data_IF_900378943404
#
_entry.id   IF_900378943404
#
_cell.length_a   1.000
_cell.length_b   1.000
_cell.length_c   1.000
_cell.angle_alpha   90.00
_cell.angle_beta   90.00
_cell.angle_gamma   90.00
#
_symmetry.space_group_name_H-M   'P 1'
#
loop_
_entity.id
_entity.type
_entity.pdbx_description
1 polymer ?
#
# COMPACT_ATOMS: atom_id res chain seq x y z
N UNK A 1 17.38 5.18 10.04
CA UNK A 1 17.32 6.76 10.35
C UNK A 1 16.70 7.02 11.30
N UNK A 2 16.87 7.35 12.54
CA UNK A 2 16.25 8.00 13.88
C UNK A 2 15.91 9.02 13.40
N UNK A 3 14.30 9.68 13.56
CA UNK A 3 14.22 11.14 13.11
C UNK A 3 15.21 11.83 14.01
N UNK A 4 16.28 12.78 13.85
CA UNK A 4 17.03 14.34 14.33
C UNK A 4 15.88 14.69 15.22
N UNK A 5 14.87 14.91 14.55
CA UNK A 5 13.86 15.80 15.44
C UNK A 5 13.79 15.61 17.24
N UNK A 6 14.19 13.90 17.36
CA UNK A 6 14.07 13.73 18.92
C UNK A 6 15.13 14.27 19.75
N UNK A 7 16.19 14.26 18.76
CA UNK A 7 17.24 14.67 19.25
C UNK A 7 17.30 16.26 19.46
N UNK A 8 16.74 16.82 18.54
CA UNK A 8 16.94 18.48 18.75
C UNK A 8 16.20 18.83 19.54
N UNK A 9 14.97 17.59 20.18
CA UNK A 9 13.97 18.58 21.03
C UNK A 9 14.39 18.98 22.73
N UNK A 10 15.77 18.19 22.92
CA UNK A 10 16.29 18.79 24.57
C UNK A 10 15.64 17.71 25.10
N UNK A 11 14.69 17.11 25.25
CA UNK A 11 14.08 16.18 26.15
C UNK A 11 14.77 14.90 26.14
N UNK A 12 14.77 14.17 26.95
CA UNK A 12 14.93 12.49 27.06
C UNK A 12 13.77 11.95 26.39
N UNK A 13 14.62 10.81 25.72
CA UNK A 13 13.84 10.01 24.56
C UNK A 13 12.14 8.96 25.70
N UNK A 14 12.41 8.95 26.89
CA UNK A 14 11.08 9.28 27.33
C UNK A 14 10.40 9.71 27.96
N UNK A 15 10.28 10.85 27.76
CA UNK A 15 9.79 12.57 27.93
C UNK A 15 8.53 11.81 28.01
N UNK A 16 7.38 11.92 28.83
CA UNK A 16 6.33 12.34 28.86
C UNK A 16 5.46 13.34 28.61
N UNK A 17 4.57 13.37 28.06
CA UNK A 17 3.83 14.67 27.13
C UNK A 17 3.23 15.41 28.59
N UNK A 18 3.23 15.13 29.75
CA UNK A 18 3.02 15.68 31.07
C UNK A 18 4.29 17.19 31.47
N UNK A 19 6.00 16.67 30.74
CA UNK A 19 6.66 17.11 30.85
C UNK A 19 6.68 18.50 30.25
N UNK A 20 6.17 18.84 29.22
CA UNK A 20 5.84 20.05 28.21
C UNK A 20 4.72 20.53 28.18
N UNK A 21 3.66 20.24 29.40
CA UNK A 21 2.09 20.48 29.73
C UNK A 21 2.62 21.49 30.82
N UNK A 22 2.13 22.90 30.92
CA UNK A 22 1.75 23.48 32.33
C UNK A 22 0.75 23.97 32.64
N UNK A 23 -0.13 23.69 33.48
CA UNK A 23 -1.17 24.16 33.45
C UNK A 23 -2.42 23.78 32.41
N UNK A 24 -2.93 25.06 31.63
CA UNK A 24 -3.91 24.99 30.36
C UNK A 24 -3.20 25.32 28.94
N UNK A 25 -1.68 25.27 29.18
CA UNK A 25 -0.67 25.48 27.96
C UNK A 25 0.73 24.49 27.81
N UNK A 26 0.80 24.80 26.30
CA UNK A 26 2.35 24.00 25.97
C UNK A 26 3.44 24.52 26.14
N UNK A 27 4.49 24.28 27.00
CA UNK A 27 5.57 24.95 27.43
C UNK A 27 6.66 24.37 26.40
N UNK A 28 7.06 24.96 25.57
CA UNK A 28 7.73 24.18 24.15
C UNK A 28 8.95 25.02 24.36
N UNK A 29 10.04 23.73 24.46
CA UNK A 29 11.37 24.63 24.47
C UNK A 29 12.18 25.55 23.32
N UNK A 30 12.72 26.12 23.25
CA UNK A 30 13.30 27.28 21.82
C UNK A 30 13.62 25.73 21.34
N UNK A 31 12.80 26.30 19.68
CA UNK A 31 12.72 25.17 18.36
C UNK A 31 14.30 25.26 18.41
N UNK A 32 15.28 24.38 18.26
CA UNK A 32 16.48 24.37 17.98
C UNK A 32 16.59 24.00 16.49
N UNK A 33 15.24 23.21 15.79
CA UNK A 33 15.49 22.95 14.56
C UNK A 33 13.98 22.95 14.05
N UNK A 34 14.13 23.64 12.28
CA UNK A 34 12.85 23.91 11.57
C UNK A 34 11.96 23.10 11.98
N UNK A 35 11.68 21.52 12.01
CA UNK A 35 11.08 20.93 11.69
C UNK A 35 10.24 20.63 13.23
N UNK A 36 10.97 21.18 14.13
CA UNK A 36 10.24 21.23 15.62
C UNK A 36 9.44 22.79 15.63
N UNK A 37 10.14 23.30 14.77
CA UNK A 37 8.98 25.02 14.85
C UNK A 37 8.33 24.56 13.89
N UNK A 38 8.25 23.63 12.63
CA UNK A 38 7.01 22.95 11.79
C UNK A 38 5.84 22.36 12.88
N UNK A 39 6.21 21.66 13.32
CA UNK A 39 5.25 20.75 14.70
C UNK A 39 4.80 21.72 15.45
N UNK A 40 5.48 22.87 15.98
CA UNK A 40 5.23 23.27 17.22
C UNK A 40 4.12 24.26 16.50
N UNK A 41 4.10 24.63 15.49
CA UNK A 41 3.47 25.95 14.38
C UNK A 41 1.87 25.05 14.10
N UNK A 42 2.08 23.83 13.75
CA UNK A 42 0.85 23.21 13.56
C UNK A 42 -0.08 22.38 14.76
N UNK A 43 0.32 22.62 15.97
CA UNK A 43 0.04 22.02 17.15
C UNK A 43 -1.38 23.00 17.20
N UNK A 44 -2.51 22.58 17.44
CA UNK A 44 -3.55 22.91 18.39
C UNK A 44 -3.30 23.39 19.88
N UNK A 45 -4.24 24.37 20.12
CA UNK A 45 -4.57 25.03 21.34
C UNK A 45 -4.39 23.66 22.40
N UNK A 46 -4.00 23.40 23.47
CA UNK A 46 -3.97 22.75 24.89
C UNK A 46 -5.18 23.38 25.81
N UNK A 47 -6.00 22.68 25.69
CA UNK A 47 -7.52 22.87 26.34
C UNK A 47 -8.11 21.40 27.49
N UNK A 48 -7.58 20.91 27.92
CA UNK A 48 -7.76 19.72 28.36
C UNK A 48 -8.92 19.81 29.43
N UNK A 49 -9.85 19.28 29.00
CA UNK A 49 -11.51 19.63 29.86
C UNK A 49 -11.22 17.81 30.85
N UNK A 50 -10.83 18.87 32.54
CA UNK A 50 -10.37 17.74 33.34
C UNK A 50 -11.82 16.81 34.19
N UNK A 51 -13.10 17.37 33.76
CA UNK A 51 -14.27 16.72 33.82
C UNK A 51 -14.42 15.61 32.68
N UNK A 52 -13.58 15.24 32.00
CA UNK A 52 -14.14 14.26 30.73
C UNK A 52 -13.08 13.26 30.42
N UNK A 53 -13.05 11.86 30.88
CA UNK A 53 -12.02 11.12 30.29
C UNK A 53 -11.69 10.93 28.99
N UNK A 54 -10.81 10.84 28.54
CA UNK A 54 -9.68 10.53 27.47
C UNK A 54 -10.49 9.30 26.97
N UNK A 55 -10.77 9.19 25.25
CA UNK A 55 -11.44 8.43 24.53
C UNK A 55 -10.98 8.14 23.34
N UNK A 56 -10.31 6.74 22.97
CA UNK A 56 -9.85 6.73 21.45
C UNK A 56 -10.88 7.07 20.86
N UNK A 57 -10.73 7.90 19.61
CA UNK A 57 -11.75 7.90 18.60
C UNK A 57 -11.25 7.54 17.63
N UNK A 58 -12.11 6.51 16.60
CA UNK A 58 -11.73 6.55 15.30
C UNK A 58 -12.39 7.45 13.81
N UNK A 59 -11.25 8.39 13.35
CA UNK A 59 -11.50 9.34 12.70
C UNK A 59 -12.37 9.18 11.48
N UNK A 60 -11.81 8.03 10.79
CA UNK A 60 -12.49 7.71 9.40
C UNK A 60 -13.98 7.53 9.58
N UNK A 61 -14.77 7.43 10.63
CA UNK A 61 -16.23 7.16 11.09
C UNK A 61 -16.61 8.50 11.33
N UNK A 62 -17.74 8.82 11.25
CA UNK A 62 -18.29 10.19 11.80
C UNK A 62 -18.53 10.40 13.25
N UNK A 63 -19.16 8.99 13.58
CA UNK A 63 -19.85 8.63 14.87
C UNK A 63 -18.27 8.09 15.43
N UNK A 64 -17.17 8.28 15.13
CA UNK A 64 -15.98 7.83 16.67
C UNK A 64 -15.77 6.48 16.91
N UNK A 65 -16.89 5.88 15.81
CA UNK A 65 -17.03 4.19 16.16
C UNK A 65 -15.77 3.88 15.46
N UNK A 66 -15.08 2.55 16.13
CA UNK A 66 -14.27 1.40 15.08
C UNK A 66 -15.40 0.26 14.78
N UNK A 67 -14.83 0.16 13.08
CA UNK A 67 -15.87 -1.43 12.78
C UNK A 67 -14.55 -1.62 11.86
N UNK A 68 -14.58 -3.03 11.31
CA UNK A 68 -13.84 -3.67 10.52
C UNK A 68 -13.90 -2.76 8.92
N UNK A 69 -15.27 -2.82 8.64
CA UNK A 69 -15.92 -2.39 7.41
C UNK A 69 -14.92 -0.92 7.25
N UNK A 70 -14.93 0.38 8.39
CA UNK A 70 -14.38 1.44 7.66
C UNK A 70 -13.08 1.27 7.77
N UNK A 71 -12.32 0.40 8.72
CA UNK A 71 -10.93 0.33 9.10
C UNK A 71 -10.36 -0.41 7.38
N UNK A 72 -10.95 -0.85 6.57
CA UNK A 72 -11.09 -1.43 5.43
C UNK A 72 -11.11 -0.54 4.15
N UNK A 73 -12.21 0.34 4.49
CA UNK A 73 -12.49 1.29 3.61
C UNK A 73 -11.19 2.71 3.77
N UNK A 74 -10.93 2.86 5.18
CA UNK A 74 -9.87 3.65 4.96
C UNK A 74 -8.54 3.05 4.12
N UNK A 75 -7.85 1.79 4.23
CA UNK A 75 -6.97 1.43 3.79
C UNK A 75 -7.11 1.14 2.27
N UNK A 76 -8.67 0.71 1.76
CA UNK A 76 -8.92 0.65 0.37
C UNK A 76 -8.82 1.74 -0.24
N UNK A 77 -7.80 1.94 -1.48
CA UNK A 77 -8.27 3.08 -2.67
C UNK A 77 -9.04 2.32 -3.24
N UNK A 78 -10.27 3.16 -3.55
CA UNK A 78 -11.56 3.07 -4.35
C UNK A 78 -11.29 2.32 -5.84
N UNK A 79 -11.58 1.70 -6.42
CA UNK A 79 -11.26 1.32 -7.58
C UNK A 79 -12.89 1.59 -8.40
N UNK A 80 -12.66 1.59 -9.37
CA UNK A 80 -13.64 1.62 -9.97
C UNK A 80 -14.31 0.44 -10.30
N UNK A 81 -15.70 0.15 -10.33
CA UNK A 81 -16.30 -0.85 -10.27
C UNK A 81 -16.27 -1.10 -11.88
N UNK A 82 -15.52 -2.45 -12.03
CA UNK A 82 -15.55 -3.46 -13.69
C UNK A 82 -16.55 -3.72 -13.91
N UNK A 83 -17.22 -3.63 -15.15
CA UNK A 83 -18.43 -4.07 -15.62
C UNK A 83 -18.71 -5.98 -15.57
N UNK A 84 -17.46 -6.22 -15.28
CA UNK A 84 -17.20 -7.75 -15.65
C UNK A 84 -17.70 -8.20 -13.67
N UNK A 85 -17.38 -7.02 -12.76
CA UNK A 85 -17.88 -7.73 -11.50
C UNK A 85 -19.17 -8.46 -11.31
N UNK A 86 -19.94 -7.92 -12.00
CA UNK A 86 -21.75 -8.90 -11.76
C UNK A 86 -21.64 -10.36 -12.15
N UNK A 87 -20.36 -10.41 -13.39
CA UNK A 87 -20.50 -11.86 -13.49
C UNK A 87 -19.78 -12.90 -12.68
N UNK A 88 -18.91 -12.07 -12.07
CA UNK A 88 -17.63 -12.49 -10.62
C UNK A 88 -18.64 -13.23 -9.78
N UNK A 89 -19.44 -12.04 -9.07
CA UNK A 89 -19.66 -11.85 -7.69
C UNK A 89 -21.46 -11.64 -8.03
N UNK A 90 -22.01 -12.75 -8.73
CA UNK A 90 -23.43 -13.18 -8.13
C UNK A 90 -23.77 -13.99 -7.24
N UNK A 91 -25.22 -14.14 -6.60
CA UNK A 91 -25.47 -14.46 -5.78
C UNK A 91 -25.64 -16.37 -5.63
N UNK A 92 -25.96 -17.07 -7.06
CA UNK A 92 -25.78 -17.95 -7.37
C UNK A 92 -24.65 -18.97 -7.98
N UNK A 93 -23.15 -18.31 -7.95
CA UNK A 93 -22.08 -18.53 -8.32
C UNK A 93 -20.96 -19.46 -8.11
N UNK A 94 -20.93 -20.21 -8.57
CA UNK A 94 -19.84 -21.86 -8.46
C UNK A 94 -18.67 -20.87 -8.37
N UNK A 95 -18.13 -20.61 -6.96
CA UNK A 95 -16.92 -19.90 -6.89
C UNK A 95 -15.54 -20.81 -7.44
N UNK A 96 -15.20 -21.77 -7.90
CA UNK A 96 -14.60 -22.29 -8.51
C UNK A 96 -14.45 -21.83 -10.22
N UNK A 97 -15.82 -21.44 -10.36
CA UNK A 97 -15.92 -20.96 -12.37
C UNK A 97 -15.25 -19.51 -12.08
N UNK A 98 -16.15 -19.01 -11.09
CA UNK A 98 -15.74 -17.42 -10.36
C UNK A 98 -14.36 -17.63 -10.41
N UNK A 99 -13.14 -18.17 -9.79
CA UNK A 99 -12.61 -17.94 -10.14
C UNK A 99 -11.55 -18.18 -10.93
N UNK A 100 -11.85 -19.16 -11.99
CA UNK A 100 -11.51 -19.47 -13.45
C UNK A 100 -11.46 -18.18 -13.62
N UNK A 101 -12.83 -17.93 -14.30
CA UNK A 101 -13.05 -16.86 -15.09
C UNK A 101 -11.92 -15.57 -14.46
N UNK A 102 -12.22 -15.49 -13.24
CA UNK A 102 -11.43 -13.77 -12.98
C UNK A 102 -9.82 -14.00 -13.72
N UNK A 103 -9.33 -15.22 -13.18
CA UNK A 103 -7.72 -15.56 -13.39
C UNK A 103 -7.94 -15.25 -15.36
N UNK A 104 -8.80 -15.71 -15.66
CA UNK A 104 -8.93 -15.48 -17.63
C UNK A 104 -9.39 -14.46 -17.89
N UNK A 105 -10.34 -13.18 -16.72
CA UNK A 105 -10.12 -12.21 -17.65
C UNK A 105 -8.90 -11.27 -17.21
N UNK A 106 -7.87 -11.41 -15.98
CA UNK A 106 -6.76 -10.73 -15.98
C UNK A 106 -5.67 -11.80 -17.08
N UNK A 107 -6.13 -12.47 -17.57
CA UNK A 107 -5.06 -12.83 -18.41
C UNK A 107 -3.77 -13.66 -17.67
N UNK A 108 -4.28 -14.19 -16.74
CA UNK A 108 -3.37 -15.14 -16.06
C UNK A 108 -3.31 -16.53 -15.96
N UNK A 109 -4.55 -17.12 -16.88
CA UNK A 109 -4.70 -18.05 -17.12
C UNK A 109 -3.40 -18.27 -18.40
N UNK A 110 -2.99 -19.70 -18.49
CA UNK A 110 -2.36 -19.93 -19.11
C UNK A 110 -2.49 -20.57 -20.27
N UNK A 111 -3.64 -20.14 -21.09
CA UNK A 111 -4.24 -20.25 -22.32
C UNK A 111 -3.31 -21.02 -23.15
N UNK A 112 -3.66 -21.49 -24.75
CA UNK A 112 -2.56 -21.79 -25.52
C UNK A 112 -1.83 -20.42 -26.09
N UNK A 113 -2.56 -19.40 -26.30
CA UNK A 113 -2.18 -18.24 -26.89
C UNK A 113 -0.86 -17.55 -26.52
N UNK A 114 -0.64 -18.14 -24.90
CA UNK A 114 1.06 -17.43 -24.37
C UNK A 114 1.15 -18.27 -24.85
N UNK A 115 1.56 -19.77 -24.72
CA UNK A 115 2.42 -20.85 -25.29
C UNK A 115 3.02 -20.20 -26.49
N UNK A 116 1.98 -20.17 -27.95
CA UNK A 116 1.96 -20.15 -29.14
C UNK A 116 2.75 -18.57 -28.92
N UNK A 117 3.15 -17.92 -28.42
CA UNK A 117 3.40 -16.19 -28.34
C UNK A 117 5.41 -16.66 -28.24
N UNK A 118 5.57 -17.71 -27.04
CA UNK A 118 6.59 -18.10 -26.16
C UNK A 118 7.56 -19.13 -27.28
N UNK A 119 6.47 -19.80 -27.94
CA UNK A 119 7.03 -20.57 -28.93
C UNK A 119 7.75 -19.93 -30.32
N UNK A 120 6.79 -19.70 -30.94
CA UNK A 120 7.26 -18.38 -31.51
C UNK A 120 8.56 -17.63 -31.75
N UNK A 121 9.39 -16.97 -30.63
CA UNK A 121 10.22 -16.59 -30.29
C UNK A 121 11.41 -17.61 -30.22
N UNK A 122 11.02 -19.00 -29.83
CA UNK A 122 11.58 -20.15 -29.59
C UNK A 122 11.97 -20.68 -30.73
N UNK A 123 11.01 -20.52 -32.17
CA UNK A 123 11.91 -20.39 -32.82
C UNK A 123 12.52 -19.82 -33.97
N UNK A 124 12.02 -18.43 -33.39
CA UNK A 124 12.78 -16.99 -34.36
C UNK A 124 14.57 -17.49 -33.86
N UNK A 125 14.86 -17.99 -32.56
CA UNK A 125 16.32 -18.07 -31.83
C UNK A 125 16.82 -19.27 -32.90
N UNK A 126 16.35 -19.88 -33.08
CA UNK A 126 16.84 -21.51 -33.76
C UNK A 126 16.91 -21.23 -35.68
N UNK A 127 16.05 -20.34 -35.68
CA UNK A 127 16.31 -19.95 -37.45
C UNK A 127 17.32 -18.88 -37.47
N UNK A 128 17.17 -18.28 -36.16
CA UNK A 128 18.91 -17.24 -36.82
C UNK A 128 19.71 -17.33 -36.29
N UNK A 129 20.11 -18.86 -35.19
CA UNK A 129 21.16 -19.37 -34.52
C UNK A 129 21.54 -20.88 -35.21
N UNK A 130 21.12 -20.45 -36.41
CA UNK A 130 22.21 -22.30 -37.55
C UNK A 130 22.99 -21.44 -38.50
N UNK A 131 24.34 -21.33 -38.50
CA UNK A 131 25.06 -20.92 -39.31
C UNK A 131 25.31 -21.85 -40.46
N UNK A 132 24.65 -22.23 -41.70
CA UNK A 132 24.76 -22.96 -42.88
C UNK A 132 26.50 -23.69 -42.91
N UNK A 133 26.81 -24.58 -41.96
CA UNK A 133 27.93 -25.37 -42.70
C UNK A 133 28.02 -26.27 -43.40
N UNK A 134 28.04 -26.04 -44.63
CA UNK A 134 28.48 -27.11 -45.86
C UNK A 134 29.32 -28.36 -45.33
N UNK A 135 28.79 -29.61 -45.27
CA UNK A 135 29.81 -30.50 -45.13
C UNK A 135 29.54 -31.15 -46.80
N UNK A 136 30.67 -31.94 -47.37
CA UNK A 136 30.96 -32.02 -49.19
C UNK A 136 30.88 -33.34 -47.95
N UNK A 137 30.78 -34.10 -48.83
CA UNK A 137 31.39 -35.90 -49.36
C UNK A 137 32.00 -35.97 -50.77
N UNK A 138 33.10 -36.28 -50.43
CA UNK A 138 33.77 -36.50 -51.74
C UNK A 138 34.20 -38.32 -51.69
N UNK A 139 33.27 -38.66 -52.71
CA UNK A 139 33.99 -40.77 -52.49
C UNK A 139 33.83 -40.63 -53.99
N UNK A 140 34.87 -41.04 -54.68
CA UNK A 140 35.51 -41.45 -56.43
C UNK A 140 34.96 -40.86 -57.34
#
# INVERSE_FOLDING_TARGET
MEPLVVYDSGFPIHATVSSIVHGDSWSWPAAMSIDLFEIRSRMPSYNPNSNVNDRARWLPSSNGTYSASSALASLRTPHPIVPWFKLEWFPQNIPRMSFILWVAIRGRLSTRDRIHKYDLWRLLLVFFATPTRSLMPTFF
#
